data_IF_855286678050
#
_entry.id   IF_855286678050
#
_cell.length_a   1.000
_cell.length_b   1.000
_cell.length_c   1.000
_cell.angle_alpha   90.00
_cell.angle_beta   90.00
_cell.angle_gamma   90.00
#
_symmetry.space_group_name_H-M   'P 1'
#
loop_
_entity.id
_entity.type
_entity.pdbx_description
1 polymer ?
#
# COMPACT_ATOMS: atom_id res chain seq x y z
N UNK A 1 -1.70 7.06 -73.10
CA UNK A 1 -2.38 7.00 -71.69
C UNK A 1 -2.05 5.50 -71.12
N UNK A 2 -1.43 5.45 -70.26
CA UNK A 2 -1.13 4.53 -68.96
C UNK A 2 -0.04 4.17 -68.28
N UNK A 3 -0.28 5.30 -67.26
CA UNK A 3 0.36 4.73 -65.73
C UNK A 3 1.55 4.65 -65.15
N UNK A 4 2.22 5.55 -65.23
CA UNK A 4 3.34 5.34 -64.19
C UNK A 4 3.16 4.71 -63.14
N UNK A 5 4.27 3.96 -62.50
CA UNK A 5 5.38 4.20 -60.92
C UNK A 5 5.99 3.01 -60.99
N UNK A 6 7.36 3.29 -60.49
CA UNK A 6 9.12 2.59 -60.23
C UNK A 6 8.75 2.31 -58.90
N UNK A 7 9.45 1.00 -58.46
CA UNK A 7 9.41 0.02 -57.55
C UNK A 7 10.79 1.00 -56.87
N UNK A 8 10.38 1.45 -55.75
CA UNK A 8 11.57 1.68 -54.57
C UNK A 8 10.51 1.52 -53.26
N UNK A 9 11.37 0.07 -53.03
CA UNK A 9 11.20 0.04 -51.24
C UNK A 9 12.62 -0.32 -50.23
N UNK A 10 11.99 0.76 -49.56
CA UNK A 10 13.01 1.40 -48.45
C UNK A 10 13.16 0.09 -47.51
N UNK A 11 14.21 0.09 -46.63
CA UNK A 11 14.73 -0.53 -45.58
C UNK A 11 13.62 -0.61 -44.35
N UNK A 12 13.73 -1.97 -43.78
CA UNK A 12 12.95 -2.30 -42.89
C UNK A 12 14.16 -2.47 -41.75
N UNK A 13 14.14 -1.21 -40.71
CA UNK A 13 14.86 -1.12 -39.50
C UNK A 13 13.82 -2.27 -38.19
N UNK A 14 14.30 -3.15 -37.58
CA UNK A 14 12.94 -3.41 -36.92
C UNK A 14 13.94 -3.90 -35.67
N UNK A 15 14.63 -2.75 -35.21
CA UNK A 15 14.75 -2.76 -33.61
C UNK A 15 13.78 -4.10 -32.83
N UNK A 16 13.47 -4.84 -32.07
CA UNK A 16 13.45 -5.32 -30.71
C UNK A 16 14.85 -6.19 -29.89
N UNK A 17 15.05 -4.54 -29.03
CA UNK A 17 15.46 -4.94 -27.73
C UNK A 17 14.94 -5.60 -26.85
N UNK A 18 14.14 -6.90 -27.08
CA UNK A 18 13.07 -7.52 -25.97
C UNK A 18 14.15 -7.34 -24.36
N UNK A 19 14.04 -6.12 -23.88
CA UNK A 19 14.42 -6.31 -22.49
C UNK A 19 13.44 -7.29 -21.99
N UNK A 20 13.45 -8.50 -21.95
CA UNK A 20 12.04 -9.63 -21.24
C UNK A 20 12.85 -9.27 -20.07
N UNK A 21 11.30 -8.84 -18.78
CA UNK A 21 11.63 -9.05 -17.80
C UNK A 21 10.96 -10.34 -17.59
N UNK A 22 12.05 -11.23 -17.48
CA UNK A 22 11.66 -12.72 -16.77
C UNK A 22 10.43 -12.32 -16.20
N UNK A 23 9.53 -12.95 -15.64
CA UNK A 23 8.51 -12.99 -14.19
C UNK A 23 9.49 -13.24 -13.22
N UNK A 24 9.64 -12.66 -12.22
CA UNK A 24 10.50 -12.82 -11.21
C UNK A 24 9.77 -13.88 -10.13
N UNK A 25 10.58 -15.31 -10.14
CA UNK A 25 10.05 -16.12 -9.83
C UNK A 25 10.36 -16.05 -7.99
N UNK A 26 9.38 -16.12 -7.51
CA UNK A 26 9.15 -15.76 -5.87
C UNK A 26 10.45 -15.83 -5.31
N UNK A 27 10.99 -15.03 -4.67
CA UNK A 27 12.35 -15.21 -4.48
C UNK A 27 12.35 -15.62 -2.92
N UNK A 28 13.49 -15.65 -2.45
CA UNK A 28 13.94 -16.29 -1.09
C UNK A 28 13.20 -14.85 0.13
N UNK A 29 13.01 -13.40 -0.36
CA UNK A 29 13.05 -12.59 0.38
C UNK A 29 11.39 -12.17 0.34
N UNK A 30 10.85 -12.44 -0.80
CA UNK A 30 9.00 -12.82 -0.94
C UNK A 30 8.76 -13.39 -0.01
N UNK A 31 9.17 -14.67 0.02
CA UNK A 31 8.39 -15.77 0.68
C UNK A 31 8.69 -15.44 2.26
N UNK A 32 9.74 -15.05 2.97
CA UNK A 32 9.64 -14.01 4.04
C UNK A 32 8.53 -13.16 4.29
N UNK A 33 8.98 -11.88 3.24
CA UNK A 33 7.84 -10.99 3.71
C UNK A 33 6.35 -11.83 3.47
N UNK A 34 6.17 -12.79 2.63
CA UNK A 34 4.53 -13.47 2.86
C UNK A 34 4.48 -13.65 4.29
N UNK A 35 5.79 -14.78 4.45
CA UNK A 35 5.63 -15.45 6.26
C UNK A 35 5.59 -14.49 7.29
N UNK A 36 6.15 -13.32 6.99
CA UNK A 36 5.68 -12.05 7.80
C UNK A 36 4.44 -11.28 7.99
N UNK A 37 3.91 -10.96 7.08
CA UNK A 37 2.51 -10.88 6.24
C UNK A 37 1.26 -11.90 6.62
N UNK A 38 2.02 -13.06 7.07
CA UNK A 38 0.90 -14.43 7.71
C UNK A 38 0.91 -14.13 9.26
N UNK A 39 1.96 -13.55 10.06
CA UNK A 39 2.17 -13.58 11.25
C UNK A 39 1.50 -12.25 11.82
N UNK A 40 1.37 -11.29 11.00
CA UNK A 40 1.05 -9.86 11.47
C UNK A 40 -0.48 -10.28 11.00
N UNK A 41 -1.16 -10.75 10.17
CA UNK A 41 -2.47 -11.16 9.74
C UNK A 41 -3.50 -12.33 10.42
N UNK A 42 -2.55 -13.20 11.19
CA UNK A 42 -3.00 -14.54 11.49
C UNK A 42 -3.38 -15.29 10.67
N UNK A 43 -2.73 -15.93 9.65
CA UNK A 43 -2.97 -16.16 8.32
C UNK A 43 -3.14 -17.93 9.08
N UNK A 44 -4.05 -19.08 9.11
CA UNK A 44 -3.92 -20.44 9.43
C UNK A 44 -4.14 -20.16 10.75
N UNK A 45 -4.88 -19.51 11.63
CA UNK A 45 -5.12 -19.55 13.26
C UNK A 45 -6.55 -21.09 13.23
N UNK A 46 -6.48 -21.45 13.89
CA UNK A 46 -7.03 -22.40 14.31
C UNK A 46 -7.68 -21.97 15.80
N UNK A 47 -7.75 -21.04 16.08
CA UNK A 47 -8.47 -20.15 17.55
C UNK A 47 -10.11 -20.71 17.12
N UNK A 48 -10.81 -20.56 18.37
CA UNK A 48 -11.91 -20.49 18.51
C UNK A 48 -12.57 -19.36 18.05
N UNK A 49 -12.96 -19.69 17.00
CA UNK A 49 -13.82 -18.35 15.27
C UNK A 49 -13.87 -17.06 16.70
N UNK A 50 -14.71 -16.75 17.51
CA UNK A 50 -15.37 -15.86 17.95
C UNK A 50 -14.58 -14.82 18.99
N UNK A 51 -13.02 -15.63 19.07
CA UNK A 51 -12.02 -14.36 19.78
C UNK A 51 -11.54 -14.12 18.66
N UNK A 52 -11.17 -14.32 17.56
CA UNK A 52 -10.63 -13.95 16.30
C UNK A 52 -11.29 -12.87 15.45
N UNK A 53 -12.65 -13.00 16.03
CA UNK A 53 -13.78 -12.38 15.35
C UNK A 53 -13.82 -11.35 15.93
N UNK A 54 -13.85 -11.07 17.20
CA UNK A 54 -13.74 -9.98 18.33
C UNK A 54 -12.67 -9.00 17.76
N UNK A 55 -11.52 -9.69 17.67
CA UNK A 55 -10.08 -9.18 17.81
C UNK A 55 -9.76 -8.07 16.45
N UNK A 56 -10.67 -8.65 14.82
CA UNK A 56 -11.06 -8.80 13.71
C UNK A 56 -11.82 -7.05 13.78
N UNK A 57 -12.88 -7.29 14.36
CA UNK A 57 -13.83 -6.34 14.65
C UNK A 57 -13.32 -4.83 15.40
N UNK A 58 -12.62 -5.04 16.12
CA UNK A 58 -12.15 -4.11 16.96
C UNK A 58 -11.04 -3.31 16.11
N UNK A 59 -10.06 -4.16 15.59
CA UNK A 59 -9.15 -3.42 14.49
C UNK A 59 -9.54 -2.53 13.59
N UNK A 60 -10.67 -3.05 12.91
CA UNK A 60 -11.37 -2.95 11.81
C UNK A 60 -11.94 -1.22 12.39
N UNK A 61 -12.53 -1.60 13.35
CA UNK A 61 -13.35 -0.21 14.13
C UNK A 61 -12.33 1.17 14.38
N UNK A 62 -10.65 0.34 14.95
CA UNK A 62 -10.26 1.25 15.36
C UNK A 62 -9.34 1.95 14.05
N UNK A 63 -8.99 0.56 12.88
CA UNK A 63 -8.80 1.69 11.50
C UNK A 63 -9.85 2.62 10.59
N UNK A 64 -11.29 2.31 11.04
CA UNK A 64 -12.33 3.23 10.54
C UNK A 64 -11.77 4.30 11.08
N UNK A 65 -12.11 4.51 12.20
CA UNK A 65 -11.57 5.70 13.38
C UNK A 65 -10.67 6.85 13.01
N UNK A 66 -9.44 5.68 12.89
CA UNK A 66 -7.94 6.39 12.39
C UNK A 66 -8.64 7.60 10.55
N UNK A 67 -8.73 6.03 9.91
CA UNK A 67 -9.20 6.59 8.39
C UNK A 67 -9.95 8.07 8.22
N UNK A 68 -11.44 8.06 8.91
CA UNK A 68 -12.22 9.03 9.23
C UNK A 68 -11.32 10.35 9.48
N UNK A 69 -10.39 10.51 10.61
CA UNK A 69 -9.60 11.81 10.66
C UNK A 69 -8.45 11.77 10.21
N UNK A 70 -8.07 11.03 9.10
CA UNK A 70 -6.91 11.61 8.37
C UNK A 70 -7.73 12.97 7.38
N UNK A 71 -6.22 13.52 7.47
CA UNK A 71 -6.72 14.71 6.62
C UNK A 71 -6.05 13.95 5.42
N UNK A 72 -6.68 14.74 4.49
CA UNK A 72 -6.07 13.91 2.98
C UNK A 72 -5.77 15.05 1.66
N UNK A 73 -6.27 16.35 2.19
CA UNK A 73 -5.74 17.60 1.31
C UNK A 73 -4.49 17.63 1.15
N UNK A 74 -4.19 17.72 0.09
CA UNK A 74 -2.79 17.98 -0.78
C UNK A 74 -1.76 18.88 -0.27
N UNK A 75 -1.90 20.14 0.25
CA UNK A 75 -1.40 20.71 1.21
C UNK A 75 -1.85 20.98 2.57
N UNK A 76 -1.72 19.63 3.01
CA UNK A 76 -1.84 19.43 4.61
C UNK A 76 -0.65 19.83 5.41
N UNK A 77 -0.60 19.84 6.69
CA UNK A 77 0.27 20.16 8.06
C UNK A 77 0.40 18.77 8.65
N UNK A 78 -0.11 18.40 8.62
CA UNK A 78 -0.22 17.11 9.20
C UNK A 78 -1.33 15.66 9.01
N UNK A 79 -0.85 14.75 9.01
CA UNK A 79 -2.10 13.81 8.74
C UNK A 79 -3.06 13.40 10.32
N UNK A 80 -2.76 13.90 10.86
CA UNK A 80 -3.98 13.87 12.37
C UNK A 80 -3.57 14.76 13.30
N UNK A 81 -4.80 15.66 13.38
CA UNK A 81 -4.84 17.43 14.46
C UNK A 81 -4.01 17.16 15.83
N UNK A 82 -4.56 15.97 16.28
CA UNK A 82 -4.04 15.75 17.51
C UNK A 82 -2.34 15.03 17.67
N UNK A 83 -1.48 14.76 16.42
CA UNK A 83 -0.37 14.03 16.28
C UNK A 83 0.52 15.12 15.38
N UNK A 84 0.10 16.82 15.37
CA UNK A 84 0.64 17.54 14.97
C UNK A 84 2.47 18.36 15.05
N UNK A 85 2.35 17.49 16.69
CA UNK A 85 3.58 18.37 16.83
C UNK A 85 5.18 17.98 16.38
N UNK A 86 5.59 19.01 16.06
CA UNK A 86 6.86 18.58 15.06
C UNK A 86 8.16 17.93 16.16
N UNK A 87 8.04 18.28 17.71
CA UNK A 87 8.93 18.55 18.94
C UNK A 87 8.49 17.39 19.76
N UNK A 88 7.20 16.61 19.44
CA UNK A 88 7.38 15.41 20.31
C UNK A 88 7.71 13.92 19.58
N UNK A 89 8.89 13.25 19.74
CA UNK A 89 8.69 12.16 18.84
C UNK A 89 7.65 11.14 19.35
N UNK A 90 7.18 10.77 20.29
CA UNK A 90 6.23 10.06 20.52
C UNK A 90 5.37 10.10 19.39
N UNK A 91 5.17 11.44 18.87
CA UNK A 91 3.50 11.69 17.74
C UNK A 91 3.87 11.32 16.74
N UNK A 92 5.43 11.11 16.10
CA UNK A 92 5.56 10.10 14.82
C UNK A 92 5.71 8.87 14.98
N UNK A 93 5.80 7.90 16.38
CA UNK A 93 5.70 6.58 16.72
C UNK A 93 4.31 6.23 16.49
N UNK A 94 3.05 7.42 16.99
CA UNK A 94 1.85 6.72 17.23
C UNK A 94 0.96 7.32 15.72
N UNK A 95 1.30 8.37 14.69
CA UNK A 95 1.21 8.32 13.74
C UNK A 95 1.73 7.21 12.52
N UNK A 96 2.64 6.28 12.68
CA UNK A 96 3.05 4.90 11.89
C UNK A 96 1.97 3.79 12.32
N UNK A 97 1.53 4.00 13.85
CA UNK A 97 0.68 3.00 14.25
C UNK A 97 -0.73 3.12 13.38
N UNK A 98 -1.44 4.48 13.77
CA UNK A 98 -2.08 4.46 12.69
C UNK A 98 -2.30 4.23 11.62
N UNK A 99 -1.69 4.17 10.92
CA UNK A 99 -1.08 4.06 9.49
C UNK A 99 -1.03 2.27 9.29
N UNK A 100 -0.33 1.72 10.21
CA UNK A 100 -0.25 0.04 10.48
C UNK A 100 -1.30 -0.75 10.67
N UNK A 101 -2.80 0.42 11.80
CA UNK A 101 -3.78 -0.30 12.51
C UNK A 101 -4.77 -0.55 10.61
N UNK A 102 -4.74 0.33 10.04
CA UNK A 102 -5.45 0.91 8.90
C UNK A 102 -4.86 -0.28 7.61
N UNK A 103 -3.57 -0.37 7.76
CA UNK A 103 -3.10 -1.23 6.88
C UNK A 103 -3.39 -2.86 7.43
N UNK A 104 -3.32 -2.90 8.73
CA UNK A 104 -3.85 -4.52 9.24
C UNK A 104 -5.11 -4.71 9.44
N UNK A 105 -6.14 -3.74 8.64
CA UNK A 105 -7.30 -3.88 8.82
C UNK A 105 -8.47 -3.93 7.32
N UNK A 106 -7.02 -3.69 6.04
CA UNK A 106 -7.24 -3.69 4.94
C UNK A 106 -6.58 -5.13 4.37
N UNK A 107 -6.11 -5.89 5.46
CA UNK A 107 -5.39 -7.66 5.22
C UNK A 107 -5.87 -8.47 5.83
N UNK A 108 -6.77 -7.78 6.68
CA UNK A 108 -8.05 -9.16 7.79
C UNK A 108 -9.17 -9.45 6.96
N UNK A 109 -9.01 -10.86 6.99
CA UNK A 109 -10.37 -11.45 6.28
C UNK A 109 -11.46 -11.32 6.13
N UNK A 110 -11.91 -10.69 7.70
CA UNK A 110 -13.05 -10.62 8.29
C UNK A 110 -13.27 -8.71 8.24
N UNK A 111 -12.76 -8.51 7.66
CA UNK A 111 -12.50 -7.26 7.95
C UNK A 111 -13.28 -5.96 7.11
N UNK A 112 -14.31 -5.91 7.13
CA UNK A 112 -15.26 -4.99 5.79
C UNK A 112 -14.20 -3.84 5.45
N UNK A 113 -12.95 -3.86 6.03
CA UNK A 113 -12.03 -2.62 5.08
C UNK A 113 -10.81 -3.44 3.96
N UNK A 114 -11.23 -4.92 4.30
CA UNK A 114 -10.07 -5.89 3.44
C UNK A 114 -10.44 -5.27 1.64
N UNK A 115 -9.47 -5.16 1.40
CA UNK A 115 -9.16 -4.97 0.35
C UNK A 115 -10.05 -3.62 -0.65
N UNK A 116 -10.18 -2.62 0.23
CA UNK A 116 -10.16 -1.53 -0.37
C UNK A 116 -9.40 -0.47 -0.86
N UNK A 117 -9.73 -0.16 -2.29
CA UNK A 117 -8.66 0.73 -2.95
C UNK A 117 -8.38 2.24 -2.39
N UNK A 118 -9.87 2.81 -1.86
CA UNK A 118 -8.93 3.99 -1.23
C UNK A 118 -8.74 3.72 -0.17
N UNK A 119 -8.56 3.17 0.83
CA UNK A 119 -7.61 2.83 1.83
C UNK A 119 -6.27 2.62 1.69
N UNK A 120 -6.13 1.04 0.67
CA UNK A 120 -4.96 1.45 0.49
C UNK A 120 -4.14 2.38 -0.35
N UNK A 121 -4.88 3.50 -0.91
CA UNK A 121 -4.45 4.16 -1.68
C UNK A 121 -3.69 5.90 -0.50
N UNK A 122 -4.97 6.03 0.70
CA UNK A 122 -4.73 6.85 1.13
C UNK A 122 -3.82 6.08 2.73
N UNK A 123 -3.69 5.07 2.61
CA UNK A 123 -2.67 4.36 3.52
C UNK A 123 -0.60 4.49 2.66
N UNK A 124 -0.97 4.86 1.36
CA UNK A 124 0.32 4.60 0.79
C UNK A 124 0.88 6.34 0.52
N UNK A 125 -0.56 7.17 0.54
CA UNK A 125 -0.14 8.63 0.64
C UNK A 125 0.01 9.05 1.92
N UNK A 126 -0.42 8.49 2.79
CA UNK A 126 0.20 8.71 4.46
C UNK A 126 1.47 8.04 4.84
N UNK A 127 2.43 7.26 4.35
CA UNK A 127 3.44 6.75 4.12
C UNK A 127 4.51 7.81 3.76
N UNK A 128 4.19 8.27 2.43
CA UNK A 128 5.07 8.81 1.23
C UNK A 128 4.73 10.50 1.95
N UNK A 129 3.95 11.09 3.06
CA UNK A 129 3.70 11.72 4.04
C UNK A 129 4.63 12.16 4.76
N UNK A 130 4.64 11.03 5.52
CA UNK A 130 5.34 10.95 7.23
C UNK A 130 6.88 10.84 6.78
N UNK A 131 7.18 10.26 5.93
CA UNK A 131 8.90 10.18 5.47
C UNK A 131 9.11 11.57 4.19
N UNK A 132 8.47 12.41 3.55
CA UNK A 132 8.88 13.50 3.38
C UNK A 132 9.02 14.80 4.75
N UNK A 133 8.34 14.78 5.58
CA UNK A 133 8.01 15.51 6.48
C UNK A 133 8.21 15.58 7.83
N UNK A 134 7.84 14.87 8.27
CA UNK A 134 8.15 13.90 9.66
C UNK A 134 9.24 12.76 9.82
N UNK A 135 9.37 12.06 9.35
CA UNK A 135 10.70 11.01 9.33
C UNK A 135 11.95 11.60 8.57
N UNK A 136 12.33 12.91 8.27
CA UNK A 136 13.29 13.45 7.95
C UNK A 136 14.63 13.55 8.37
N UNK A 137 16.05 13.40 8.02
CA UNK A 137 17.28 13.73 8.55
C UNK A 137 17.42 15.36 8.70
#
# INVERSE_FOLDING_TARGET
MNKTNISFSILLFFCINATGQVPSALDAYDSLRIKWKNILTGANTSYSEKYVDAKVAYITKDAQANWDKLEKHTDRAFLWQDLASTTISAEITYAYRRIYTMALAYNLPSSYLKGDKILRDDIVNALIWMDKNRYVK
#
